data_IF_446626615714
#
_entry.id   IF_446626615714
#
_cell.length_a   1.000
_cell.length_b   1.000
_cell.length_c   1.000
_cell.angle_alpha   90.00
_cell.angle_beta   90.00
_cell.angle_gamma   90.00
#
_symmetry.space_group_name_H-M   'P 1'
#
loop_
_entity.id
_entity.type
_entity.pdbx_description
1 polymer ?
#
# COMPACT_ATOMS: atom_id res chain seq x y z
N UNK A 1 0.91 7.73 -21.50
CA UNK A 1 0.57 8.08 -20.58
C UNK A 1 0.48 7.09 -19.47
N UNK A 2 0.40 7.11 -18.06
CA UNK A 2 0.23 6.09 -17.01
C UNK A 2 0.20 4.86 -17.05
N UNK A 3 0.37 3.86 -17.17
CA UNK A 3 -0.34 2.53 -17.44
C UNK A 3 0.46 1.22 -16.69
N UNK A 4 -0.44 0.24 -16.26
CA UNK A 4 -0.19 -1.00 -15.98
C UNK A 4 0.33 -2.08 -17.18
N UNK A 5 1.56 -2.35 -17.28
CA UNK A 5 2.50 -3.65 -18.07
C UNK A 5 1.95 -4.57 -16.83
N UNK A 6 1.45 -5.94 -17.84
CA UNK A 6 1.66 -7.29 -17.81
C UNK A 6 0.35 -7.54 -16.75
N UNK A 7 0.10 -8.49 -16.52
CA UNK A 7 -1.29 -9.11 -15.48
C UNK A 7 -0.89 -9.26 -14.23
N UNK A 8 -2.49 -9.32 -13.40
CA UNK A 8 -1.46 -8.85 -11.97
C UNK A 8 -1.93 -10.88 -11.65
N UNK A 9 -0.93 -11.55 -11.84
CA UNK A 9 -1.37 -13.17 -10.99
C UNK A 9 -0.46 -13.41 -9.72
N UNK A 10 -1.65 -13.84 -8.96
CA UNK A 10 -1.22 -14.12 -7.67
C UNK A 10 -1.86 -15.52 -6.70
N UNK A 11 -0.75 -15.89 -5.77
CA UNK A 11 -1.28 -16.95 -5.78
C UNK A 11 -1.59 -16.71 -4.11
N UNK A 12 -2.41 -17.43 -3.37
CA UNK A 12 -2.96 -17.36 -2.22
C UNK A 12 -1.76 -17.98 -1.32
N UNK A 13 -1.42 -17.39 0.12
CA UNK A 13 -0.68 -18.28 1.17
C UNK A 13 -0.89 -18.87 2.23
N UNK A 14 -2.40 -18.11 2.74
CA UNK A 14 -2.76 -18.24 3.64
C UNK A 14 -4.13 -18.90 4.13
N UNK A 15 -4.77 -19.75 4.54
CA UNK A 15 -6.31 -20.25 4.93
C UNK A 15 -7.63 -18.76 4.96
N UNK A 16 -6.96 -17.65 6.06
CA UNK A 16 -7.46 -16.57 5.99
C UNK A 16 -7.86 -15.76 5.36
N UNK A 17 -7.40 -16.34 4.07
CA UNK A 17 -6.92 -14.96 2.73
C UNK A 17 -6.39 -13.55 3.03
N UNK A 18 -5.69 -13.55 3.41
CA UNK A 18 -5.35 -12.17 4.03
C UNK A 18 -4.11 -12.36 3.17
N UNK A 19 -3.20 -12.95 2.87
CA UNK A 19 -1.62 -13.01 2.29
C UNK A 19 -1.91 -13.07 0.72
N UNK A 20 -1.31 -12.81 -0.15
CA UNK A 20 -1.15 -12.70 -1.37
C UNK A 20 0.47 -12.50 -1.50
N UNK A 21 0.79 -13.35 -2.80
CA UNK A 21 2.10 -13.55 -3.18
C UNK A 21 1.97 -12.94 -4.81
N UNK A 22 2.57 -11.89 -5.30
CA UNK A 22 2.70 -12.16 -7.15
C UNK A 22 4.04 -13.77 -7.57
N UNK A 23 2.89 -13.87 -8.93
CA UNK A 23 3.99 -14.75 -9.31
C UNK A 23 4.49 -14.21 -10.52
N UNK A 24 4.39 -12.82 -10.79
CA UNK A 24 4.95 -12.27 -11.70
C UNK A 24 5.31 -10.45 -11.46
N UNK A 25 6.33 -10.37 -11.96
CA UNK A 25 6.66 -8.47 -12.01
C UNK A 25 5.69 -7.54 -12.30
N UNK A 26 4.98 -6.47 -11.00
CA UNK A 26 4.08 -6.07 -11.87
C UNK A 26 4.56 -5.01 -12.01
N UNK A 27 4.44 -3.60 -12.85
CA UNK A 27 5.32 -2.73 -13.21
C UNK A 27 4.23 -1.76 -13.47
N UNK A 28 4.38 -0.49 -12.93
CA UNK A 28 3.25 0.28 -13.29
C UNK A 28 4.47 1.73 -13.83
N UNK A 29 4.10 2.66 -14.70
CA UNK A 29 4.57 3.51 -15.59
C UNK A 29 4.05 4.69 -15.07
N UNK A 30 4.44 5.61 -14.24
CA UNK A 30 4.20 6.79 -13.62
C UNK A 30 4.22 8.09 -14.44
N UNK A 31 3.45 8.92 -14.95
CA UNK A 31 3.29 9.98 -16.26
C UNK A 31 3.06 9.53 -17.64
N UNK A 32 4.02 10.40 -18.24
CA UNK A 32 4.35 9.95 -19.92
C UNK A 32 4.28 8.83 -20.47
N UNK A 33 4.59 8.04 -20.97
CA UNK A 33 4.40 7.03 -21.69
C UNK A 33 6.04 7.32 -22.49
N UNK A 34 7.42 6.40 -22.16
CA UNK A 34 8.26 6.44 -22.11
C UNK A 34 9.08 7.50 -21.04
N UNK A 35 8.73 8.17 -20.50
CA UNK A 35 9.49 9.15 -19.22
C UNK A 35 10.60 8.00 -18.76
N UNK A 36 10.59 7.14 -18.81
CA UNK A 36 11.55 6.13 -17.58
C UNK A 36 11.20 6.07 -16.59
N UNK A 37 10.14 6.52 -15.73
CA UNK A 37 9.88 6.71 -14.50
C UNK A 37 8.96 5.29 -14.03
N UNK A 38 9.11 4.20 -13.39
CA UNK A 38 8.54 3.02 -12.99
C UNK A 38 8.69 2.82 -11.74
N UNK A 39 7.62 2.35 -11.43
CA UNK A 39 7.25 0.86 -9.90
C UNK A 39 7.48 0.05 -10.36
N UNK A 40 8.36 -0.81 -10.25
CA UNK A 40 8.32 -2.35 -10.41
C UNK A 40 7.93 -2.60 -9.13
N UNK A 41 6.94 -4.13 -8.87
CA UNK A 41 6.78 -4.21 -7.93
C UNK A 41 7.09 -6.09 -8.05
N UNK A 42 8.57 -6.45 -7.93
CA UNK A 42 9.15 -7.91 -8.17
C UNK A 42 8.14 -8.88 -7.46
N UNK A 43 8.35 -9.82 -8.38
CA UNK A 43 8.02 -11.32 -8.23
C UNK A 43 8.13 -11.77 -7.03
N UNK A 44 6.92 -12.41 -6.10
CA UNK A 44 7.36 -12.87 -4.90
C UNK A 44 6.92 -11.82 -4.17
N UNK A 45 6.89 -10.82 -3.90
CA UNK A 45 6.39 -9.68 -3.45
C UNK A 45 4.69 -10.20 -2.64
N UNK A 46 4.87 -9.75 -1.20
CA UNK A 46 3.29 -10.34 -0.92
C UNK A 46 3.06 -9.18 0.00
N UNK A 47 1.34 -9.03 -0.73
CA UNK A 47 0.28 -8.15 -0.65
C UNK A 47 -0.68 -8.33 0.34
N UNK A 48 -1.15 -7.70 1.14
CA UNK A 48 -2.61 -7.77 1.29
C UNK A 48 -4.09 -7.65 0.72
N UNK A 49 -3.70 -6.90 -0.32
CA UNK A 49 -4.22 -6.37 -1.53
C UNK A 49 -5.04 -4.94 -0.85
N UNK A 50 -5.70 -4.68 -1.26
CA UNK A 50 -6.51 -3.38 -0.75
C UNK A 50 -6.70 -2.98 0.59
N UNK A 51 -6.12 -2.76 1.56
CA UNK A 51 -5.90 -2.86 3.17
C UNK A 51 -7.43 -1.57 3.83
N UNK A 52 -8.43 -2.44 2.98
CA UNK A 52 -9.72 -1.46 3.67
C UNK A 52 -10.60 -1.68 4.59
N UNK A 53 -10.73 -0.64 5.46
CA UNK A 53 -11.57 -0.71 7.03
C UNK A 53 -12.98 -1.95 6.86
N UNK A 54 -12.70 -2.76 7.40
CA UNK A 54 -13.51 -3.43 7.39
C UNK A 54 -15.27 -3.04 7.24
N UNK A 55 -15.55 -2.16 7.81
CA UNK A 55 -16.88 -1.34 7.81
C UNK A 55 -17.05 -0.79 6.47
N UNK A 56 -16.14 -0.93 5.01
CA UNK A 56 -16.41 -0.42 4.17
C UNK A 56 -16.21 -1.89 3.51
N UNK A 57 -15.82 -2.77 3.73
CA UNK A 57 -15.39 -3.86 2.59
C UNK A 57 -16.95 -4.27 2.12
N UNK A 58 -18.15 -3.99 2.89
CA UNK A 58 -19.25 -4.34 2.64
C UNK A 58 -19.72 -3.34 1.00
N UNK A 59 -19.15 -2.69 0.71
CA UNK A 59 -18.97 -1.64 -0.46
C UNK A 59 -17.94 -1.91 -0.79
N UNK A 60 -16.54 -1.92 -0.74
CA UNK A 60 -15.58 -2.07 -1.69
C UNK A 60 -14.59 -3.36 -0.68
N UNK A 61 -14.70 -4.30 -1.62
CA UNK A 61 -14.43 -5.71 -1.48
C UNK A 61 -12.39 -5.65 -1.35
N UNK A 62 -11.77 -6.55 -1.13
CA UNK A 62 -10.22 -6.53 -0.90
C UNK A 62 -10.06 -6.32 -2.32
N UNK A 63 -10.48 -6.91 -3.29
CA UNK A 63 -10.26 -7.26 -4.47
C UNK A 63 -11.26 -6.68 -5.38
N UNK A 64 -10.65 -5.94 -6.87
CA UNK A 64 -11.62 -5.04 -7.26
C UNK A 64 -10.87 -4.54 -8.56
N UNK A 65 -11.30 -4.07 -9.72
CA UNK A 65 -10.66 -2.70 -10.14
C UNK A 65 -9.28 -1.85 -9.91
N UNK A 66 -8.97 -1.73 -8.61
CA UNK A 66 -8.21 -1.26 -8.02
C UNK A 66 -7.19 -2.09 -7.38
N UNK A 67 -7.13 -3.50 -7.94
CA UNK A 67 -6.24 -4.30 -7.40
C UNK A 67 -4.58 -4.10 -7.39
N UNK A 68 -4.65 -4.10 -8.83
CA UNK A 68 -3.21 -3.25 -9.30
C UNK A 68 -2.46 -2.13 -8.47
N UNK A 69 -3.35 -1.38 -8.30
CA UNK A 69 -3.16 -0.08 -7.64
C UNK A 69 -2.54 -0.41 -6.23
N UNK A 70 -3.44 -0.75 -5.33
CA UNK A 70 -3.23 -1.40 -4.04
C UNK A 70 -2.12 -2.58 -4.19
N UNK A 71 -1.53 -2.98 -4.95
CA UNK A 71 -0.31 -3.75 -4.61
C UNK A 71 1.43 -3.27 -5.22
N UNK A 72 0.79 -2.18 -5.98
CA UNK A 72 1.95 -0.94 -5.58
C UNK A 72 1.82 0.25 -4.94
N UNK A 73 0.89 0.03 -3.83
CA UNK A 73 0.76 0.98 -2.84
C UNK A 73 1.33 0.67 -1.48
N UNK A 74 0.81 -1.11 -1.58
CA UNK A 74 1.19 -2.29 -0.38
C UNK A 74 2.99 -2.13 -0.61
N UNK A 75 3.56 -1.65 -1.86
CA UNK A 75 5.14 -2.22 -2.22
C UNK A 75 5.96 -0.78 -1.66
N UNK A 76 5.74 0.36 -2.48
CA UNK A 76 6.05 1.93 -1.77
C UNK A 76 5.77 1.96 -0.43
N UNK A 77 4.62 1.58 0.24
CA UNK A 77 4.65 1.51 1.47
C UNK A 77 5.32 0.74 1.88
N UNK A 78 5.75 -0.22 1.83
CA UNK A 78 6.95 -0.88 2.37
C UNK A 78 8.51 -0.27 2.52
N UNK A 79 8.79 0.11 1.54
CA UNK A 79 9.98 0.84 0.90
C UNK A 79 10.30 2.20 1.70
N UNK A 80 8.86 2.61 2.43
CA UNK A 80 9.06 3.59 3.23
C UNK A 80 9.25 3.21 4.37
N UNK A 81 9.87 2.00 5.12
CA UNK A 81 10.10 1.35 6.44
C UNK A 81 11.43 2.04 6.77
N UNK A 82 11.33 2.16 8.15
CA UNK A 82 13.26 2.37 8.57
C UNK A 82 14.06 1.92 8.25
N UNK A 83 14.82 1.94 7.61
CA UNK A 83 16.28 1.13 6.90
C UNK A 83 16.02 0.46 6.08
N UNK A 84 14.61 0.73 5.20
CA UNK A 84 14.45 0.64 3.75
C UNK A 84 15.15 2.03 3.33
N UNK A 85 15.65 2.12 1.56
CA UNK A 85 15.48 2.86 0.84
C UNK A 85 14.15 3.50 0.05
N UNK A 86 13.70 4.87 0.16
CA UNK A 86 12.26 5.08 -0.20
C UNK A 86 12.60 4.96 -1.66
N UNK A 87 11.57 4.65 -2.22
CA UNK A 87 11.34 4.84 -4.14
C UNK A 87 11.62 6.17 -4.30
N UNK A 88 12.51 6.07 -5.82
CA UNK A 88 12.33 7.63 -6.26
C UNK A 88 11.41 8.36 -6.91
N UNK A 89 10.04 7.71 -7.06
CA UNK A 89 8.87 7.90 -7.32
C UNK A 89 7.91 7.97 -6.00
N UNK A 90 8.27 7.79 -5.04
CA UNK A 90 7.48 7.77 -3.58
C UNK A 90 7.86 8.00 -2.57
N UNK A 91 8.70 8.95 -2.19
CA UNK A 91 9.74 9.19 -1.25
C UNK A 91 8.57 9.36 -0.19
N UNK A 92 7.70 9.71 -0.13
CA UNK A 92 6.99 9.99 1.04
C UNK A 92 5.54 9.39 1.02
N UNK A 93 5.09 9.23 2.16
CA UNK A 93 3.45 8.58 2.11
C UNK A 93 2.58 9.27 1.63
N UNK A 94 3.10 10.77 1.67
CA UNK A 94 1.96 11.57 0.60
C UNK A 94 2.48 10.91 -0.86
N UNK A 95 3.46 11.17 -1.52
CA UNK A 95 3.31 10.68 -2.82
C UNK A 95 3.07 9.11 -3.03
N UNK A 96 3.40 8.14 -2.05
CA UNK A 96 2.82 6.81 -2.15
C UNK A 96 1.23 6.37 -2.30
N UNK A 97 0.46 8.00 -1.77
CA UNK A 97 -1.14 7.57 -1.77
C UNK A 97 -1.74 8.80 -2.71
N UNK A 98 -0.52 9.74 -3.57
CA UNK A 98 -0.67 10.29 -4.96
C UNK A 98 -0.60 9.11 -5.92
N UNK A 99 0.14 8.67 -6.22
CA UNK A 99 0.75 7.33 -6.86
C UNK A 99 -0.80 6.42 -7.12
N UNK A 100 -1.36 5.94 -5.67
CA UNK A 100 -2.41 4.98 -5.49
C UNK A 100 -3.77 5.83 -6.06
N UNK A 101 -3.51 6.68 -5.90
CA UNK A 101 -4.90 7.50 -6.18
C UNK A 101 -4.95 7.68 -8.14
N UNK A 102 -3.67 8.24 -8.36
CA UNK A 102 -3.23 7.89 -10.11
C UNK A 102 -3.45 6.30 -10.43
N UNK A 103 -2.84 5.63 -9.68
CA UNK A 103 -2.98 4.16 -10.59
C UNK A 103 -4.17 3.83 -10.81
N UNK A 104 -5.33 4.06 -9.51
CA UNK A 104 -6.93 4.10 -9.77
C UNK A 104 -7.77 4.40 -11.18
N UNK A 105 -7.09 5.63 -11.26
CA UNK A 105 -7.67 6.78 -12.24
C UNK A 105 -7.40 5.98 -13.79
N UNK A 106 -6.07 5.28 -13.72
CA UNK A 106 -5.69 4.44 -14.72
C UNK A 106 -6.59 3.64 -14.98
N UNK A 107 -6.62 2.79 -13.97
CA UNK A 107 -7.49 1.36 -14.01
C UNK A 107 -9.04 1.65 -14.20
N UNK A 108 -9.68 2.76 -14.68
CA UNK A 108 -10.93 3.38 -14.73
C UNK A 108 -11.67 3.17 -13.74
N UNK A 109 -11.65 3.35 -12.39
CA UNK A 109 -12.18 3.12 -11.23
C UNK A 109 -12.78 4.32 -10.58
N UNK A 110 -14.38 4.28 -10.51
CA UNK A 110 -15.01 5.68 -10.60
C UNK A 110 -14.87 6.73 -9.74
N UNK A 111 -15.01 7.91 -9.78
CA UNK A 111 -14.49 9.06 -9.07
C UNK A 111 -14.45 9.28 -7.53
N UNK A 112 -16.07 8.63 -7.39
CA UNK A 112 -16.38 8.41 -6.02
C UNK A 112 -15.52 7.26 -5.03
N UNK A 113 -15.48 5.85 -6.03
CA UNK A 113 -14.90 5.13 -5.20
C UNK A 113 -12.92 5.42 -5.05
N UNK A 114 -12.88 6.17 -5.42
CA UNK A 114 -11.23 7.07 -5.44
C UNK A 114 -10.97 7.67 -4.34
N UNK A 115 -11.90 8.32 -4.35
CA UNK A 115 -11.88 9.57 -2.86
C UNK A 115 -12.25 8.61 -2.03
N UNK A 116 -13.15 7.81 -1.79
CA UNK A 116 -12.98 7.17 -0.48
C UNK A 116 -12.12 6.35 -0.32
N UNK A 117 -11.37 5.68 -1.04
CA UNK A 117 -10.16 4.54 -0.70
C UNK A 117 -9.21 5.57 -0.63
N UNK A 118 -9.04 6.66 -0.72
CA UNK A 118 -7.86 7.54 -0.66
C UNK A 118 -8.16 8.37 0.92
N UNK A 119 -9.33 8.66 0.94
CA UNK A 119 -9.89 9.66 2.26
C UNK A 119 -9.71 8.35 3.11
N UNK A 120 -9.97 7.03 3.32
CA UNK A 120 -9.93 5.80 3.96
C UNK A 120 -8.14 6.01 4.71
N UNK A 121 -7.24 5.98 3.15
CA UNK A 121 -5.85 5.36 3.58
C UNK A 121 -5.32 7.02 4.25
N UNK A 122 -5.64 7.86 4.40
CA UNK A 122 -5.57 9.40 4.87
C UNK A 122 -5.92 9.20 6.25
N UNK A 123 -7.17 8.94 6.73
CA UNK A 123 -7.91 9.10 7.85
C UNK A 123 -6.74 7.62 9.18
N UNK A 124 -6.72 6.49 8.05
CA UNK A 124 -6.17 5.99 9.16
C UNK A 124 -4.66 6.00 9.42
N UNK A 125 -3.83 6.45 8.68
CA UNK A 125 -2.87 7.76 8.77
C UNK A 125 -2.78 8.17 10.07
N UNK A 126 -3.72 9.10 9.80
CA UNK A 126 -4.02 10.69 10.79
C UNK A 126 -4.11 9.44 12.50
N UNK A 127 -5.28 8.42 12.47
CA UNK A 127 -5.62 7.74 13.58
C UNK A 127 -4.42 7.43 14.01
N UNK A 128 -3.85 6.47 13.52
CA UNK A 128 -2.65 5.82 13.67
C UNK A 128 -1.37 6.79 14.21
N UNK A 129 -1.62 8.08 13.85
CA UNK A 129 -0.51 9.04 14.58
C UNK A 129 -0.98 9.53 15.69
N UNK A 130 -2.02 9.63 15.97
CA UNK A 130 -2.84 10.14 17.05
C UNK A 130 -2.55 8.96 18.42
N UNK A 131 -2.66 7.83 17.63
CA UNK A 131 -2.64 6.48 19.04
C UNK A 131 -1.24 6.51 19.19
N UNK A 132 0.09 6.56 18.64
CA UNK A 132 1.14 6.42 18.51
C UNK A 132 1.36 7.77 19.55
N UNK A 133 1.05 8.99 18.83
CA UNK A 133 1.40 10.08 20.01
C UNK A 133 0.77 10.50 21.87
N UNK A 134 -0.48 9.25 21.57
CA UNK A 134 -1.39 8.81 23.01
C UNK A 134 -0.09 7.81 23.60
N UNK A 135 0.50 7.10 23.28
CA UNK A 135 1.10 6.09 23.84
C UNK A 135 2.76 6.96 24.12
N UNK A 136 3.42 7.19 23.74
CA UNK A 136 4.50 7.71 23.60
C UNK A 136 4.18 9.10 24.65
N UNK A 137 3.07 9.74 24.68
CA UNK A 137 2.84 10.84 25.54
C UNK A 137 2.34 10.08 26.91
N UNK A 138 1.97 8.67 27.28
CA UNK A 138 1.83 7.92 28.61
C UNK A 138 3.09 7.30 28.68
N UNK A 139 4.37 7.45 28.04
CA UNK A 139 4.88 6.36 28.33
C UNK A 139 6.49 7.69 28.33
N UNK A 140 6.11 8.78 28.08
CA UNK A 140 7.20 9.85 29.09
C UNK A 140 7.94 10.01 27.53
N UNK A 141 7.85 9.08 26.42
CA UNK A 141 8.71 9.22 24.78
C UNK A 141 8.35 10.16 24.10
N UNK A 142 9.57 10.41 23.19
CA UNK A 142 9.21 11.77 21.97
C UNK A 142 8.05 11.18 21.50
N UNK A 143 7.41 12.94 20.92
CA UNK A 143 6.43 12.68 20.68
C UNK A 143 6.97 11.97 18.53
N UNK A 144 6.37 11.67 18.34
CA UNK A 144 6.40 10.43 16.58
C UNK A 144 6.10 12.08 16.06
N UNK A 145 6.17 12.37 14.84
CA UNK A 145 6.43 13.45 13.85
C UNK A 145 5.77 12.19 12.62
N UNK A 146 5.71 11.05 12.42
CA UNK A 146 5.45 10.43 11.23
C UNK A 146 5.31 8.62 12.30
N UNK A 147 4.28 8.48 12.03
CA UNK A 147 3.78 6.93 12.25
C UNK A 147 4.90 6.14 11.62
N UNK A 148 5.41 5.10 11.68
CA UNK A 148 6.09 3.99 10.96
C UNK A 148 5.26 3.01 10.45
N UNK A 149 5.52 2.86 8.85
CA UNK A 149 4.56 2.15 8.17
C UNK A 149 4.30 0.83 9.12
N UNK A 150 3.38 0.28 9.06
CA UNK A 150 2.36 -0.70 9.70
C UNK A 150 3.16 -1.61 10.07
N UNK A 151 3.32 -2.12 11.34
CA UNK A 151 4.30 -3.07 11.99
C UNK A 151 3.25 -4.31 11.56
N UNK A 152 2.06 -4.35 11.43
CA UNK A 152 1.32 -5.11 11.40
C UNK A 152 1.47 -5.33 9.54
N UNK A 153 1.83 -5.10 8.89
CA UNK A 153 2.31 -5.52 7.64
C UNK A 153 3.57 -6.01 7.83
N UNK A 154 4.21 -6.15 8.89
CA UNK A 154 5.71 -7.00 8.57
C UNK A 154 5.45 -8.53 8.33
N UNK A 155 5.16 -8.76 7.12
CA UNK A 155 5.17 -10.01 6.36
C UNK A 155 6.45 -10.73 6.96
N UNK A 156 7.73 -10.10 6.82
CA UNK A 156 8.82 -10.76 7.39
C UNK A 156 8.79 -11.23 8.81
N UNK A 157 8.35 -10.14 9.50
CA UNK A 157 8.33 -10.64 11.03
C UNK A 157 7.48 -11.76 11.45
N UNK A 158 6.63 -11.69 11.08
CA UNK A 158 5.29 -12.41 11.00
C UNK A 158 6.23 -14.03 10.48
N UNK A 159 6.98 -14.19 9.63
CA UNK A 159 7.82 -16.05 9.40
C UNK A 159 8.76 -15.64 11.19
N UNK A 160 9.57 -14.94 11.72
CA UNK A 160 10.13 -15.17 12.53
C UNK A 160 9.45 -15.23 13.54
N UNK A 161 8.46 -15.33 14.12
CA UNK A 161 7.50 -15.44 15.27
C UNK A 161 7.20 -17.08 15.07
N UNK A 162 6.81 -17.36 14.28
CA UNK A 162 6.40 -19.03 13.81
C UNK A 162 7.64 -20.26 13.99
N UNK A 163 8.82 -19.99 14.10
CA UNK A 163 9.78 -20.98 13.92
C UNK A 163 10.79 -20.85 15.47
#
# INVERSE_FOLDING_TARGET
MSRFTGELTITQLDADYRTWRLEQDLVYEVGAEGSGREIRVPMRFETDGASIPRLLQSFLPTWGRYSRAAVVHDYLYNELRPGTEPHPQAPTRQAADAVFREAMAVLGVGFLTRWVMWAAVRAFGFLALQKARFVAKAQGKPMPEEVAPRPELDIVRKRKSEG
#
